data_IF_364200683327
#
_entry.id   IF_364200683327
#
_cell.length_a   1.000
_cell.length_b   1.000
_cell.length_c   1.000
_cell.angle_alpha   90.00
_cell.angle_beta   90.00
_cell.angle_gamma   90.00
#
_symmetry.space_group_name_H-M   'P 1'
#
loop_
_entity.id
_entity.type
_entity.pdbx_description
1 polymer ?
#
# COMPACT_ATOMS: atom_id res chain seq x y z
N UNK A 1 -42.01 21.26 -40.49
CA UNK A 1 -42.59 20.46 -39.64
C UNK A 1 -42.07 19.31 -39.12
N UNK A 2 -41.64 19.67 -37.73
CA UNK A 2 -40.96 18.69 -36.59
C UNK A 2 -42.02 18.63 -35.69
N UNK A 3 -42.34 17.53 -35.67
CA UNK A 3 -43.62 16.97 -34.51
C UNK A 3 -43.36 17.01 -33.10
N UNK A 4 -43.54 17.26 -32.09
CA UNK A 4 -43.06 16.74 -30.58
C UNK A 4 -43.69 15.33 -30.73
N UNK A 5 -43.32 14.00 -30.01
CA UNK A 5 -43.98 13.12 -29.03
C UNK A 5 -43.37 13.12 -27.63
N UNK A 6 -43.63 13.44 -26.97
CA UNK A 6 -43.44 12.96 -25.68
C UNK A 6 -43.84 11.79 -25.37
N UNK A 7 -43.87 10.85 -24.27
CA UNK A 7 -44.58 9.85 -23.41
C UNK A 7 -43.15 8.68 -23.41
N UNK A 8 -43.37 7.76 -22.27
CA UNK A 8 -43.56 7.81 -21.00
C UNK A 8 -43.08 7.62 -19.53
N UNK A 9 -42.52 7.58 -18.73
CA UNK A 9 -41.87 7.14 -18.12
C UNK A 9 -42.34 5.77 -17.39
N UNK A 10 -42.03 4.76 -17.01
CA UNK A 10 -42.85 3.40 -16.93
C UNK A 10 -41.45 2.41 -15.74
N UNK A 11 -41.67 3.09 -14.35
CA UNK A 11 -41.26 2.41 -13.21
C UNK A 11 -41.35 1.46 -12.76
N UNK A 12 -40.92 -0.10 -13.36
CA UNK A 12 -41.44 -1.25 -12.89
C UNK A 12 -40.57 -1.68 -11.24
N UNK A 13 -41.33 -1.08 -10.05
CA UNK A 13 -40.97 -1.85 -8.78
C UNK A 13 -41.77 -3.08 -8.19
N UNK A 14 -40.90 -4.19 -8.65
CA UNK A 14 -41.29 -5.23 -7.58
C UNK A 14 -41.11 -6.00 -6.43
N UNK A 15 -42.01 -5.57 -5.80
CA UNK A 15 -41.74 -5.87 -4.22
C UNK A 15 -42.84 -7.11 -4.10
N UNK A 16 -41.67 -7.98 -3.58
CA UNK A 16 -42.02 -9.27 -3.01
C UNK A 16 -41.17 -9.73 -1.71
N UNK A 17 -41.96 -9.75 -0.75
CA UNK A 17 -42.09 -10.37 0.56
C UNK A 17 -41.73 -11.63 1.30
N UNK A 18 -40.97 -11.91 1.80
CA UNK A 18 -41.08 -13.23 2.51
C UNK A 18 -40.19 -13.21 4.02
N UNK A 19 -40.68 -14.14 4.89
CA UNK A 19 -40.59 -13.50 6.05
C UNK A 19 -39.30 -14.33 6.78
N UNK A 20 -39.01 -14.13 7.72
CA UNK A 20 -37.95 -14.74 9.05
C UNK A 20 -37.71 -15.90 9.12
N UNK A 21 -37.11 -16.83 9.52
CA UNK A 21 -36.54 -17.79 9.98
C UNK A 21 -35.41 -17.60 11.35
N UNK A 22 -35.45 -17.31 12.05
CA UNK A 22 -34.34 -17.56 13.50
C UNK A 22 -34.17 -18.81 13.59
N UNK A 23 -32.72 -19.39 12.89
CA UNK A 23 -32.35 -20.54 14.38
C UNK A 23 -31.54 -20.21 15.46
N UNK A 24 -32.03 -20.27 16.15
CA UNK A 24 -31.06 -20.39 17.49
C UNK A 24 -30.41 -22.02 17.67
N UNK A 25 -29.37 -22.26 17.46
CA UNK A 25 -28.21 -23.21 17.93
C UNK A 25 -28.44 -23.29 19.17
N UNK A 26 -28.65 -24.08 19.96
CA UNK A 26 -28.32 -24.61 21.45
C UNK A 26 -27.55 -25.58 21.23
N UNK A 27 -26.57 -25.67 22.29
CA UNK A 27 -25.69 -26.40 22.50
C UNK A 27 -26.17 -27.49 23.28
N UNK A 28 -25.28 -28.75 22.92
CA UNK A 28 -24.74 -29.45 24.09
C UNK A 28 -23.97 -30.68 23.88
N UNK A 29 -23.32 -30.71 24.62
CA UNK A 29 -21.90 -32.64 24.56
C UNK A 29 -21.42 -33.13 23.74
N UNK A 30 -19.96 -33.19 23.85
CA UNK A 30 -18.88 -33.96 24.02
C UNK A 30 -18.82 -34.90 23.07
N UNK A 31 -17.94 -35.30 21.96
CA UNK A 31 -16.63 -35.99 21.49
C UNK A 31 -15.57 -35.45 21.32
N UNK A 32 -14.63 -36.04 21.92
CA UNK A 32 -13.26 -36.02 21.64
C UNK A 32 -12.72 -36.13 20.23
N UNK A 33 -12.36 -35.36 19.50
CA UNK A 33 -11.25 -35.26 17.96
C UNK A 33 -11.36 -33.71 18.37
N UNK A 34 -9.49 -33.69 18.25
CA UNK A 34 -8.71 -32.49 18.44
C UNK A 34 -8.84 -32.16 16.93
N UNK A 35 -9.54 -31.15 16.44
CA UNK A 35 -9.09 -30.19 15.41
C UNK A 35 -7.69 -29.76 15.76
N UNK A 36 -6.78 -30.00 14.72
CA UNK A 36 -5.58 -29.44 14.92
C UNK A 36 -6.01 -28.08 14.20
N UNK A 37 -5.77 -26.85 14.87
CA UNK A 37 -6.10 -25.51 15.33
C UNK A 37 -4.84 -25.31 14.03
N UNK A 38 -5.68 -25.28 12.53
CA UNK A 38 -4.74 -23.79 11.71
C UNK A 38 -5.36 -22.96 12.15
N UNK A 39 -4.25 -22.22 12.97
CA UNK A 39 -4.63 -20.74 13.56
C UNK A 39 -4.45 -20.11 12.51
N UNK A 40 -6.03 -19.82 12.39
CA UNK A 40 -6.33 -19.12 11.75
C UNK A 40 -6.53 -17.70 12.03
N UNK A 41 -5.40 -17.01 10.75
CA UNK A 41 -4.95 -15.55 10.89
C UNK A 41 -5.92 -14.56 12.02
N UNK A 42 -5.04 -14.14 13.32
CA UNK A 42 -6.10 -13.66 14.35
C UNK A 42 -6.97 -12.63 14.05
N UNK A 43 -8.21 -12.40 14.48
CA UNK A 43 -8.70 -10.99 13.92
C UNK A 43 -7.96 -9.88 13.85
N UNK A 44 -7.81 -9.15 13.06
CA UNK A 44 -7.37 -8.35 12.72
C UNK A 44 -7.55 -7.18 14.05
N UNK A 45 -6.59 -6.53 14.87
CA UNK A 45 -6.69 -5.80 15.48
C UNK A 45 -7.31 -4.74 15.50
N UNK A 46 -8.18 -3.79 16.60
CA UNK A 46 -8.85 -2.72 16.36
C UNK A 46 -8.22 -1.61 15.74
N UNK A 47 -8.37 -0.89 13.89
CA UNK A 47 -7.92 0.03 13.82
C UNK A 47 -8.32 1.13 15.13
N UNK A 48 -7.42 2.01 14.87
CA UNK A 48 -6.75 3.67 15.68
C UNK A 48 -5.88 3.73 16.51
N UNK A 49 -5.15 2.16 16.63
CA UNK A 49 -3.91 2.71 17.63
C UNK A 49 -2.97 3.34 17.37
N UNK A 50 -2.49 3.88 16.29
CA UNK A 50 -1.50 4.67 15.87
C UNK A 50 -1.73 6.21 15.71
N UNK A 51 -1.02 6.75 15.15
CA UNK A 51 -0.94 8.17 15.29
C UNK A 51 -2.45 8.48 14.16
N UNK A 52 -2.63 9.60 14.30
CA UNK A 52 -3.10 10.50 13.34
C UNK A 52 -1.97 11.17 12.22
N UNK A 53 -2.06 10.96 10.65
CA UNK A 53 -0.66 11.38 9.59
C UNK A 53 -1.46 12.74 9.23
N UNK A 54 -2.63 12.89 9.16
CA UNK A 54 -3.28 14.09 8.17
C UNK A 54 -2.93 13.47 6.69
N UNK A 55 -3.06 15.23 5.99
CA UNK A 55 -3.19 14.65 4.35
C UNK A 55 -1.81 14.25 3.98
N UNK A 56 -1.64 12.85 2.92
CA UNK A 56 -0.28 12.29 2.51
C UNK A 56 1.19 12.64 3.61
N UNK A 57 0.60 12.06 5.13
CA UNK A 57 1.38 11.70 6.05
C UNK A 57 2.52 12.90 6.79
N UNK A 58 1.46 14.51 6.29
CA UNK A 58 1.41 15.62 6.63
C UNK A 58 3.41 16.22 5.15
N UNK A 59 3.04 15.61 4.04
CA UNK A 59 4.24 16.21 3.93
C UNK A 59 3.84 16.98 2.48
N UNK A 60 4.74 17.53 2.35
CA UNK A 60 4.44 18.12 0.71
C UNK A 60 5.48 17.52 -0.57
N UNK A 61 4.60 18.26 -1.74
CA UNK A 61 5.15 18.26 -2.70
C UNK A 61 6.37 18.43 -3.19
N UNK A 62 7.28 19.29 -2.50
CA UNK A 62 8.18 20.19 -2.22
C UNK A 62 10.01 19.29 -1.49
N UNK A 63 8.89 18.68 -0.13
CA UNK A 63 9.92 17.42 0.49
C UNK A 63 9.82 16.04 -0.38
N UNK A 64 8.95 15.84 -1.35
CA UNK A 64 8.70 14.53 -2.12
C UNK A 64 10.00 14.79 -2.75
N UNK A 65 9.78 15.90 -4.42
CA UNK A 65 10.49 16.19 -5.10
C UNK A 65 12.14 16.35 -3.80
N UNK A 66 12.35 16.60 -3.31
CA UNK A 66 13.59 16.98 -2.46
C UNK A 66 14.53 15.09 -2.05
N UNK A 67 13.54 14.47 -1.90
CA UNK A 67 13.76 13.43 -0.89
C UNK A 67 13.85 12.35 -1.92
N UNK A 68 13.74 12.28 -3.41
CA UNK A 68 13.53 11.96 -4.65
C UNK A 68 14.13 12.07 -5.59
N UNK A 69 14.58 13.52 -5.79
CA UNK A 69 14.76 14.17 -6.65
C UNK A 69 14.55 14.05 -7.73
N UNK A 70 13.55 14.25 -7.85
CA UNK A 70 12.07 13.83 -8.94
C UNK A 70 11.66 14.97 -9.20
N UNK A 71 12.25 15.52 -10.55
CA UNK A 71 11.34 17.23 -11.03
C UNK A 71 9.83 16.69 -11.60
N UNK A 72 8.97 18.20 -11.58
CA UNK A 72 8.16 17.85 -12.22
C UNK A 72 6.76 17.15 -11.25
N UNK A 73 7.32 16.77 -10.69
CA UNK A 73 6.09 15.90 -9.65
C UNK A 73 5.04 16.73 -9.47
N UNK A 74 3.55 16.28 -9.47
CA UNK A 74 2.30 16.89 -9.19
C UNK A 74 1.61 15.67 -8.38
N UNK A 75 0.72 16.12 -7.33
CA UNK A 75 0.16 15.34 -6.60
C UNK A 75 -1.64 15.63 -7.12
N UNK A 76 -1.77 14.26 -7.30
CA UNK A 76 -2.50 13.55 -8.43
C UNK A 76 -3.85 13.36 -7.43
N UNK A 77 -3.27 12.48 -6.08
CA UNK A 77 -4.32 12.22 -5.21
C UNK A 77 -4.05 12.77 -3.87
N UNK A 78 -4.58 13.11 -2.99
CA UNK A 78 -4.48 14.24 -2.08
C UNK A 78 -5.76 14.33 -1.12
N UNK A 79 -5.45 12.70 0.10
CA UNK A 79 -6.16 12.66 0.94
C UNK A 79 -5.62 12.06 2.42
N UNK A 80 -6.22 11.76 2.82
CA UNK A 80 -5.42 11.30 4.58
C UNK A 80 -4.89 9.31 3.83
N UNK A 81 -5.83 8.96 3.28
CA UNK A 81 -5.83 7.40 3.21
C UNK A 81 -4.48 7.25 2.39
N UNK A 82 -4.35 8.25 0.92
CA UNK A 82 -3.59 7.84 -0.02
C UNK A 82 -3.00 8.90 -0.82
N UNK A 83 -1.97 8.93 -1.11
CA UNK A 83 -1.00 10.12 -1.51
C UNK A 83 -0.50 9.32 -3.19
N UNK A 84 -0.47 10.10 -4.33
CA UNK A 84 0.31 9.41 -5.59
C UNK A 84 0.82 11.12 -5.81
N UNK A 85 2.16 11.66 -6.21
CA UNK A 85 2.80 11.97 -7.25
C UNK A 85 3.46 11.65 -8.44
N UNK A 86 2.80 12.22 -9.18
CA UNK A 86 3.67 11.75 -10.79
C UNK A 86 4.18 12.81 -11.20
N UNK A 87 4.99 12.53 -12.20
CA UNK A 87 5.50 13.44 -13.57
C UNK A 87 4.39 13.50 -14.27
N UNK A 88 4.75 14.32 -15.91
CA UNK A 88 3.71 14.21 -17.12
C UNK A 88 3.74 13.25 -17.49
N UNK A 89 5.02 12.24 -17.23
CA UNK A 89 4.58 10.50 -18.01
C UNK A 89 4.00 9.91 -17.47
N UNK A 90 3.29 10.27 -16.48
CA UNK A 90 2.44 9.21 -15.32
C UNK A 90 2.77 7.84 -14.76
N UNK A 91 2.05 6.95 -15.03
CA UNK A 91 2.15 5.74 -14.22
C UNK A 91 3.18 4.94 -15.24
N UNK A 92 4.25 5.46 -15.99
CA UNK A 92 5.19 5.06 -16.75
C UNK A 92 6.29 5.38 -15.98
N UNK A 93 6.56 7.15 -15.83
CA UNK A 93 7.75 7.87 -15.36
C UNK A 93 7.63 7.70 -13.78
N UNK A 94 8.69 8.33 -13.02
CA UNK A 94 8.77 8.48 -11.60
C UNK A 94 7.70 8.75 -11.49
N UNK A 95 7.12 8.09 -10.07
CA UNK A 95 6.13 8.10 -9.05
C UNK A 95 6.32 7.59 -8.03
N UNK A 96 5.84 8.16 -7.17
CA UNK A 96 5.53 7.82 -5.32
C UNK A 96 4.26 7.81 -4.93
N UNK A 97 4.17 6.98 -3.78
CA UNK A 97 3.57 6.98 -3.25
C UNK A 97 2.84 6.99 -1.78
N UNK A 98 1.62 7.25 -0.94
CA UNK A 98 1.67 7.10 0.59
C UNK A 98 0.22 6.37 0.83
N UNK A 99 0.61 5.29 1.38
CA UNK A 99 -0.91 4.84 1.78
C UNK A 99 -1.27 4.63 3.32
N UNK A 100 -1.94 4.60 3.92
CA UNK A 100 -2.11 4.08 5.18
C UNK A 100 -3.32 3.51 5.48
N UNK A 101 -3.19 2.76 5.81
CA UNK A 101 -3.79 1.40 6.09
C UNK A 101 -4.28 0.94 7.56
N UNK A 102 -5.56 0.92 7.20
CA UNK A 102 -6.53 0.84 9.41
C UNK A 102 -6.77 -0.52 8.95
N UNK A 103 -6.69 -0.66 10.25
CA UNK A 103 -7.48 -2.35 10.40
C UNK A 103 -6.29 -3.13 9.94
N UNK A 104 -5.29 -3.09 8.73
CA UNK A 104 -4.57 -3.95 7.92
C UNK A 104 -3.16 -4.21 9.21
N UNK A 105 -2.72 -5.46 9.34
CA UNK A 105 -1.50 -5.37 9.97
C UNK A 105 -0.83 -5.84 9.14
N UNK A 106 0.67 -4.91 9.37
CA UNK A 106 1.84 -4.76 7.89
C UNK A 106 1.77 -6.10 7.79
N UNK A 107 1.98 -7.61 8.27
CA UNK A 107 2.72 -8.69 8.41
C UNK A 107 1.74 -8.94 6.85
N UNK A 108 0.65 -9.03 6.71
CA UNK A 108 -0.57 -8.92 5.28
C UNK A 108 0.93 -8.46 4.44
N UNK A 109 0.75 -7.35 4.33
CA UNK A 109 1.55 -6.34 3.46
C UNK A 109 3.25 -6.93 3.35
N UNK A 110 3.72 -6.93 4.30
CA UNK A 110 4.99 -7.76 4.48
C UNK A 110 5.01 -9.11 3.47
N UNK A 111 4.04 -10.26 3.35
CA UNK A 111 3.93 -11.58 3.20
C UNK A 111 3.76 -10.73 1.29
N UNK A 112 3.26 -10.05 0.77
CA UNK A 112 2.66 -9.42 -0.62
C UNK A 112 3.86 -9.21 -0.92
N UNK A 113 5.52 -8.31 -0.53
CA UNK A 113 6.29 -7.89 -0.66
C UNK A 113 7.36 -8.99 -0.47
N UNK A 114 7.61 -9.80 0.33
CA UNK A 114 8.17 -11.10 -0.04
C UNK A 114 7.98 -11.99 -0.99
N UNK A 115 7.04 -11.82 -1.68
CA UNK A 115 6.61 -12.88 -3.23
C UNK A 115 6.93 -11.67 -4.52
N UNK A 116 6.91 -10.23 -3.89
CA UNK A 116 6.80 -9.18 -5.47
C UNK A 116 8.32 -8.68 -5.47
N UNK A 117 9.28 -8.92 -4.55
CA UNK A 117 10.29 -8.10 -4.70
C UNK A 117 11.68 -8.63 -4.10
N UNK A 118 12.60 -8.03 -5.17
CA UNK A 118 13.66 -8.87 -4.94
C UNK A 118 14.52 -8.99 -3.98
N UNK A 119 14.24 -8.17 -2.43
CA UNK A 119 14.72 -7.41 -1.04
C UNK A 119 13.21 -7.40 -0.18
N UNK A 120 13.44 -7.99 0.83
CA UNK A 120 12.58 -7.44 1.91
C UNK A 120 13.64 -7.45 3.00
N UNK A 121 14.10 -6.16 4.15
CA UNK A 121 14.24 -6.28 5.00
C UNK A 121 13.78 -5.55 6.24
N UNK A 122 14.18 -6.46 7.53
CA UNK A 122 13.85 -5.53 8.81
C UNK A 122 14.61 -4.28 9.06
N UNK A 123 13.45 -3.16 9.21
CA UNK A 123 13.96 -1.75 9.80
C UNK A 123 13.24 -1.28 10.81
N UNK A 124 13.81 -0.29 11.60
CA UNK A 124 13.46 0.80 12.24
C UNK A 124 13.67 1.92 12.63
N UNK A 125 12.66 3.11 12.26
CA UNK A 125 13.23 4.66 12.24
C UNK A 125 12.05 4.80 12.94
N UNK A 126 12.65 5.67 14.02
CA UNK A 126 11.76 7.15 14.77
C UNK A 126 10.88 6.18 15.44
N UNK A 127 11.63 5.05 16.34
CA UNK A 127 10.91 3.37 17.07
C UNK A 127 9.64 3.15 16.21
N UNK A 128 9.93 3.52 14.76
CA UNK A 128 8.47 2.40 14.53
C UNK A 128 9.29 1.21 13.81
N UNK A 129 8.55 -0.20 13.98
CA UNK A 129 9.26 -0.86 13.59
C UNK A 129 8.20 -1.30 12.06
N UNK A 130 9.27 -2.00 11.03
CA UNK A 130 8.41 -2.58 9.99
C UNK A 130 9.50 -2.86 8.99
N UNK A 131 9.12 -2.93 6.91
CA UNK A 131 10.25 -3.51 6.55
C UNK A 131 10.54 -2.33 5.20
N UNK A 132 11.19 -2.58 5.12
CA UNK A 132 12.28 -1.81 3.60
C UNK A 132 12.46 -3.14 2.34
N UNK A 133 11.62 -2.98 1.51
CA UNK A 133 11.36 -4.07 0.22
C UNK A 133 11.61 -3.06 -1.30
N UNK A 134 12.55 -3.91 -1.62
CA UNK A 134 13.38 -3.37 -3.32
C UNK A 134 13.04 -4.26 -4.45
N UNK A 135 12.66 -3.38 -5.70
CA UNK A 135 13.42 -4.45 -6.72
C UNK A 135 14.17 -3.36 -7.82
N UNK A 136 14.40 -3.66 -8.44
CA UNK A 136 15.82 -2.54 -9.40
C UNK A 136 14.28 -1.38 -9.82
N UNK A 137 14.75 -0.30 -9.39
CA UNK A 137 14.44 0.52 -9.86
C UNK A 137 13.01 1.36 -8.56
N UNK A 138 12.64 0.22 -7.74
CA UNK A 138 11.56 0.46 -6.65
C UNK A 138 11.50 0.25 -5.59
N UNK A 139 11.41 1.22 -4.61
CA UNK A 139 11.38 0.99 -3.11
C UNK A 139 10.32 1.34 -2.54
N UNK A 140 10.35 0.31 -1.31
CA UNK A 140 8.86 0.58 -0.55
C UNK A 140 9.27 0.58 1.11
N UNK A 141 8.45 1.20 2.08
CA UNK A 141 8.78 1.10 2.91
C UNK A 141 7.59 1.48 3.80
N UNK A 142 7.04 0.30 4.82
CA UNK A 142 5.95 0.17 5.53
C UNK A 142 6.21 0.32 7.37
N UNK A 143 5.44 1.08 7.91
CA UNK A 143 5.94 1.29 9.10
C UNK A 143 4.73 0.89 10.09
N UNK A 144 5.07 -0.06 10.81
CA UNK A 144 3.61 -0.64 11.74
C UNK A 144 3.38 0.62 13.43
N UNK A 145 1.99 0.56 13.78
CA UNK A 145 1.95 1.40 14.31
C UNK A 145 0.12 0.11 15.04
N UNK A 146 -0.10 -0.84 15.62
CA UNK A 146 -0.50 -2.17 15.92
C UNK A 146 -1.37 -2.99 15.15
N UNK A 147 -2.77 -2.44 14.88
CA UNK A 147 -3.46 -3.17 13.28
C UNK A 147 -3.48 -2.20 12.30
N UNK A 148 -2.96 -0.84 12.24
CA UNK A 148 -2.67 -0.03 11.14
C UNK A 148 -1.21 -0.16 10.82
N UNK A 149 -0.83 0.44 9.11
CA UNK A 149 0.95 0.57 8.59
C UNK A 149 0.81 1.97 8.10
N UNK A 150 1.80 2.85 7.86
CA UNK A 150 1.80 3.93 6.59
C UNK A 150 2.65 2.98 5.48
N UNK A 151 2.59 3.36 4.43
CA UNK A 151 3.28 3.21 3.57
C UNK A 151 4.05 4.30 2.65
N UNK A 152 5.25 4.08 2.03
CA UNK A 152 5.86 4.99 1.05
C UNK A 152 6.54 4.35 -0.03
N UNK A 153 6.32 4.17 -1.13
CA UNK A 153 6.72 3.27 -2.51
C UNK A 153 7.35 5.19 -3.23
N UNK A 154 8.75 4.57 -4.01
CA UNK A 154 9.16 5.37 -5.13
C UNK A 154 9.64 4.13 -6.22
N UNK A 155 9.03 5.30 -6.99
CA UNK A 155 10.00 4.17 -8.65
C UNK A 155 10.28 5.45 -9.40
N UNK A 156 11.24 4.65 -10.04
CA UNK A 156 11.90 5.64 -11.06
C UNK A 156 11.15 5.80 -12.37
N UNK A 157 9.80 4.62 -12.65
CA UNK A 157 9.16 4.56 -13.62
C UNK A 157 9.96 3.46 -14.65
N UNK A 158 9.19 3.23 -15.78
CA UNK A 158 9.28 2.01 -17.15
C UNK A 158 10.73 2.55 -17.56
N UNK A 159 10.24 4.22 -17.90
CA UNK A 159 10.99 4.84 -18.74
C UNK A 159 12.74 5.24 -18.43
N UNK A 160 12.82 4.97 -16.78
CA UNK A 160 14.31 5.52 -16.36
C UNK A 160 15.18 4.53 -16.21
N UNK A 161 14.57 3.33 -16.45
CA UNK A 161 15.15 1.47 -16.82
C UNK A 161 15.51 1.32 -18.27
N UNK A 162 15.48 2.28 -18.53
CA UNK A 162 15.96 2.23 -20.41
C UNK A 162 17.46 2.22 -20.40
N UNK A 163 18.34 1.62 -19.60
CA UNK A 163 19.48 0.64 -19.48
C UNK A 163 18.83 -1.04 -20.29
N UNK A 164 18.56 -1.39 -21.42
CA UNK A 164 18.54 -2.49 -21.67
C UNK A 164 18.79 -3.46 -20.88
N UNK A 165 17.77 -4.22 -19.79
CA UNK A 165 17.68 -5.11 -18.58
C UNK A 165 17.44 -6.29 -19.49
N UNK A 166 18.08 -6.55 -20.72
CA UNK A 166 18.45 -8.35 -20.90
C UNK A 166 19.31 -8.77 -19.99
N UNK A 167 18.97 -9.61 -19.45
CA UNK A 167 20.00 -10.22 -18.38
C UNK A 167 21.17 -10.83 -19.31
N UNK A 168 22.30 -10.35 -19.21
CA UNK A 168 23.22 -10.96 -19.68
C UNK A 168 23.04 -12.77 -19.51
N UNK A 169 23.09 -13.99 -20.78
CA UNK A 169 22.71 -14.84 -20.84
C UNK A 169 23.85 -15.46 -19.61
N UNK A 170 23.12 -16.01 -18.77
CA UNK A 170 23.59 -16.50 -17.43
C UNK A 170 23.82 -15.60 -16.49
N UNK A 171 23.25 -14.54 -16.07
CA UNK A 171 22.80 -14.09 -14.80
C UNK A 171 22.29 -14.64 -14.02
N UNK A 172 22.33 -15.21 -12.83
CA UNK A 172 22.04 -15.99 -11.71
C UNK A 172 20.62 -15.37 -11.72
N UNK A 173 19.45 -16.02 -11.21
CA UNK A 173 18.10 -15.69 -11.01
C UNK A 173 18.02 -14.46 -10.14
N UNK A 174 17.10 -13.50 -10.54
CA UNK A 174 17.21 -12.55 -9.24
C UNK A 174 17.00 -13.12 -7.69
N UNK A 175 17.78 -13.13 -6.76
CA UNK A 175 18.19 -13.90 -5.72
C UNK A 175 18.05 -12.80 -4.77
N UNK A 176 17.52 -13.35 -2.77
CA UNK A 176 17.48 -12.50 -2.05
C UNK A 176 18.84 -12.64 -1.68
N UNK A 177 19.65 -11.29 -1.42
CA UNK A 177 20.84 -10.80 -1.00
C UNK A 177 21.73 -9.82 -2.45
N UNK A 178 21.16 -9.65 -3.38
CA UNK A 178 21.74 -8.89 -4.78
C UNK A 178 21.50 -6.94 -4.06
N UNK A 179 22.95 -6.45 -3.84
CA UNK A 179 22.54 -5.19 -3.40
C UNK A 179 21.86 -4.60 -4.55
N UNK A 180 21.09 -3.66 -3.84
CA UNK A 180 20.54 -2.49 -4.72
C UNK A 180 21.11 -1.52 -5.96
N UNK A 181 20.79 -1.64 -7.14
CA UNK A 181 21.25 -0.74 -7.67
C UNK A 181 21.05 0.80 -7.08
N UNK A 182 22.58 1.96 -7.76
CA UNK A 182 22.72 2.95 -7.01
C UNK A 182 21.15 4.16 -7.18
N UNK A 183 20.06 3.79 -7.98
CA UNK A 183 19.09 4.52 -8.44
C UNK A 183 17.81 3.72 -7.20
N UNK A 184 17.86 2.74 -6.98
CA UNK A 184 17.36 1.62 -5.96
C UNK A 184 18.05 2.32 -4.75
N UNK A 185 18.56 2.28 -4.64
CA UNK A 185 19.33 2.77 -2.95
C UNK A 185 19.25 4.44 -2.99
N UNK A 186 18.99 5.09 -3.88
CA UNK A 186 18.44 6.13 -3.75
C UNK A 186 16.68 6.67 -3.73
N UNK A 187 16.23 5.39 -4.03
CA UNK A 187 14.74 5.52 -3.67
C UNK A 187 14.48 4.63 -2.78
N UNK A 188 15.27 4.10 -2.15
CA UNK A 188 14.88 3.39 -0.48
C UNK A 188 15.61 4.28 0.66
N UNK A 189 16.53 5.69 0.07
CA UNK A 189 17.28 6.46 1.26
C UNK A 189 15.84 7.79 0.79
N UNK A 190 14.88 8.17 -0.12
CA UNK A 190 14.10 8.79 -0.33
C UNK A 190 12.45 8.29 0.83
N UNK A 191 12.46 7.12 0.62
CA UNK A 191 11.40 6.59 1.47
C UNK A 191 11.75 6.52 3.23
N UNK A 192 12.92 6.42 3.24
CA UNK A 192 13.47 6.44 4.89
C UNK A 192 13.09 8.11 5.11
N UNK A 193 13.36 8.51 4.43
CA UNK A 193 13.55 10.70 4.71
C UNK A 193 12.02 10.87 4.64
N UNK A 194 11.10 10.23 3.70
CA UNK A 194 9.33 10.54 4.11
C UNK A 194 9.46 10.01 4.75
N UNK A 195 9.19 8.23 5.28
CA UNK A 195 8.77 7.75 6.73
C UNK A 195 9.60 8.44 8.13
N UNK A 196 10.53 9.19 7.86
CA UNK A 196 11.04 10.08 9.26
C UNK A 196 10.02 11.28 9.61
N UNK A 197 10.09 12.23 8.08
CA UNK A 197 8.71 12.99 8.45
C UNK A 197 7.84 12.93 8.39
N UNK A 198 7.15 12.19 7.79
CA UNK A 198 5.30 11.67 8.68
C UNK A 198 5.79 11.21 10.17
N UNK A 199 6.55 10.33 10.53
CA UNK A 199 6.36 10.05 12.02
C UNK A 199 6.91 11.57 12.66
N UNK A 200 7.77 12.12 12.66
CA UNK A 200 7.92 13.24 13.17
C UNK A 200 7.03 14.90 13.18
N UNK A 201 5.89 14.57 12.28
CA UNK A 201 4.35 14.93 11.86
C UNK A 201 3.21 14.68 12.89
N UNK A 202 3.61 13.23 13.24
CA UNK A 202 2.35 12.97 13.77
C UNK A 202 2.37 12.76 15.21
N UNK A 203 3.39 13.21 15.88
CA UNK A 203 3.92 13.52 17.56
C UNK A 203 3.60 14.95 17.80
N UNK A 204 3.00 16.04 16.43
CA UNK A 204 2.84 17.42 17.01
C UNK A 204 1.52 17.53 16.88
#
# INVERSE_FOLDING_TARGET
MFTRVIHRRSIAVVAAVAALSLVASCGDDSKDSSPQTTQGEAAPGAAGAGPFFGNCGGVEVAEVSKATGFDGLTNTVRNPSVCEWVTPEGDIGPQVSFNWYRGSPIGRERATEQLTRDSVTDIEISGGKGFLASTTGLCELGIAFGADFFEWSASVGATAGGGSGQPSPGAPAPGQGQAPDAATEKMCDAVKQLGTLTISRSQK
#
